data_IF_228507641622
#
_entry.id   IF_228507641622
#
_cell.length_a   1.000
_cell.length_b   1.000
_cell.length_c   1.000
_cell.angle_alpha   90.00
_cell.angle_beta   90.00
_cell.angle_gamma   90.00
#
_symmetry.space_group_name_H-M   'P 1'
#
loop_
_entity.id
_entity.type
_entity.pdbx_description
1 polymer ?
#
# COMPACT_ATOMS: atom_id res chain seq x y z
N UNK A 1 -13.95 77.81 18.85
CA UNK A 1 -14.78 78.53 17.19
C UNK A 1 -15.59 77.80 17.10
N UNK A 2 -16.85 77.07 17.23
CA UNK A 2 -17.81 76.16 16.38
C UNK A 2 -17.80 74.75 16.88
N UNK A 3 -17.89 74.02 17.69
CA UNK A 3 -19.29 73.33 17.95
C UNK A 3 -20.25 72.94 16.25
N UNK A 4 -20.10 71.32 16.62
CA UNK A 4 -21.37 70.43 16.52
C UNK A 4 -21.04 69.16 16.32
N UNK A 5 -21.92 68.74 17.45
CA UNK A 5 -22.73 67.09 17.42
C UNK A 5 -22.88 66.73 16.53
N UNK A 6 -23.11 64.94 16.65
CA UNK A 6 -24.42 64.47 17.45
C UNK A 6 -23.92 63.10 17.34
N UNK A 7 -23.49 62.82 18.67
CA UNK A 7 -24.50 61.70 19.42
C UNK A 7 -24.31 60.16 18.71
N UNK A 8 -24.18 59.34 19.61
CA UNK A 8 -24.93 57.96 19.86
C UNK A 8 -23.69 56.34 19.94
N UNK A 9 -23.78 56.53 21.63
CA UNK A 9 -23.49 55.58 22.08
C UNK A 9 -25.29 54.57 22.69
N UNK A 10 -25.23 53.25 22.90
CA UNK A 10 -24.20 52.57 22.85
C UNK A 10 -24.70 51.31 22.00
N UNK A 11 -23.67 49.86 21.79
CA UNK A 11 -24.10 48.80 21.80
C UNK A 11 -23.07 48.24 22.06
N UNK A 12 -22.49 47.58 23.05
CA UNK A 12 -21.48 46.73 23.59
C UNK A 12 -21.57 45.47 22.66
N UNK A 13 -20.20 45.15 22.37
CA UNK A 13 -19.19 43.40 22.15
C UNK A 13 -17.69 44.28 22.49
N UNK A 14 -17.02 44.37 23.49
CA UNK A 14 -16.24 44.77 24.09
C UNK A 14 -15.55 43.27 23.44
N UNK A 15 -14.50 42.83 22.62
CA UNK A 15 -13.14 41.70 22.84
C UNK A 15 -11.79 42.34 22.78
N UNK A 16 -11.71 43.54 23.84
CA UNK A 16 -10.17 43.40 23.87
C UNK A 16 -9.34 42.66 23.31
N UNK A 17 -7.98 43.24 22.69
CA UNK A 17 -6.71 43.10 22.95
C UNK A 17 -5.97 41.65 21.87
N UNK A 18 -6.69 41.66 20.73
CA UNK A 18 -5.52 40.88 20.32
C UNK A 18 -4.41 41.12 19.11
N UNK A 19 -3.07 41.50 20.31
CA UNK A 19 -1.97 41.96 19.33
C UNK A 19 -1.61 41.44 18.22
N UNK A 20 -1.32 42.13 17.30
CA UNK A 20 -1.59 42.06 15.65
C UNK A 20 0.31 42.22 15.94
N UNK A 21 0.34 40.18 15.18
CA UNK A 21 1.92 39.95 14.85
C UNK A 21 1.90 40.28 13.65
N UNK A 22 3.02 41.42 13.49
CA UNK A 22 3.94 41.53 12.43
C UNK A 22 3.97 41.13 11.24
N UNK A 23 3.32 40.12 11.10
CA UNK A 23 3.86 39.03 9.86
C UNK A 23 4.04 40.06 8.43
N UNK A 24 5.34 39.80 7.67
CA UNK A 24 6.12 40.15 6.95
C UNK A 24 6.34 39.73 5.79
N UNK A 25 5.51 39.88 4.57
CA UNK A 25 6.00 39.14 3.24
C UNK A 25 6.97 40.00 2.38
N UNK A 26 7.79 39.26 1.82
CA UNK A 26 8.77 39.87 0.77
C UNK A 26 8.43 40.05 -0.81
N UNK A 27 7.47 39.38 -1.35
CA UNK A 27 6.97 39.55 -2.07
C UNK A 27 5.29 39.63 -2.13
N UNK A 28 4.85 40.90 -3.74
CA UNK A 28 4.08 40.91 -4.09
C UNK A 28 3.28 41.13 -5.47
N UNK A 29 2.21 40.85 -5.66
CA UNK A 29 1.88 41.40 -7.18
C UNK A 29 1.45 42.58 -7.78
N UNK A 30 2.13 43.32 -8.10
CA UNK A 30 1.96 44.73 -8.44
C UNK A 30 2.06 45.62 -9.50
N UNK A 31 3.42 44.64 -10.85
CA UNK A 31 3.62 44.96 -11.72
C UNK A 31 3.29 44.00 -13.00
N UNK A 32 2.38 44.57 -13.99
CA UNK A 32 2.46 44.45 -15.42
C UNK A 32 3.15 44.58 -16.21
N UNK A 33 4.70 44.95 -16.18
CA UNK A 33 5.69 45.19 -17.38
C UNK A 33 5.34 44.24 -18.26
N UNK A 34 5.57 44.85 -19.85
CA UNK A 34 5.01 44.34 -21.22
C UNK A 34 6.38 42.85 -21.56
N UNK A 35 6.62 42.62 -20.21
CA UNK A 35 7.13 40.90 -20.25
C UNK A 35 5.78 40.30 -19.94
N UNK A 36 5.80 38.93 -20.67
CA UNK A 36 3.97 37.83 -20.61
C UNK A 36 4.08 37.49 -19.11
N UNK A 37 4.47 37.47 -17.99
CA UNK A 37 4.24 37.31 -17.12
C UNK A 37 4.66 38.50 -15.75
N UNK A 38 3.36 38.20 -14.49
CA UNK A 38 3.55 39.37 -13.42
C UNK A 38 4.88 39.19 -12.62
N UNK A 39 5.51 40.46 -12.31
CA UNK A 39 6.68 39.92 -11.50
C UNK A 39 6.34 40.68 -10.17
N UNK A 40 7.01 39.95 -9.09
CA UNK A 40 7.01 40.06 -8.14
C UNK A 40 7.48 41.54 -7.35
N UNK A 41 7.07 42.50 -6.64
CA UNK A 41 7.29 43.53 -6.15
C UNK A 41 7.84 43.40 -4.74
N UNK A 42 8.79 44.20 -3.82
CA UNK A 42 8.84 44.16 -2.94
C UNK A 42 8.11 44.61 -2.34
N UNK A 43 7.61 44.15 -0.43
CA UNK A 43 6.17 44.53 -0.09
C UNK A 43 6.86 45.24 1.04
N UNK A 44 5.86 46.50 1.70
CA UNK A 44 6.07 47.47 2.41
C UNK A 44 5.91 46.75 4.09
N UNK A 45 6.63 47.66 4.81
CA UNK A 45 6.70 47.20 6.51
C UNK A 45 4.92 47.28 6.81
N UNK A 46 4.50 47.56 6.12
CA UNK A 46 2.75 48.05 6.87
C UNK A 46 1.91 47.13 5.96
N UNK A 47 2.07 45.80 4.99
CA UNK A 47 1.43 45.08 4.37
C UNK A 47 0.73 44.03 5.34
N UNK A 48 -0.46 43.91 5.88
CA UNK A 48 -0.84 43.06 6.23
C UNK A 48 -1.96 41.69 5.41
N UNK A 49 -1.76 40.50 5.61
CA UNK A 49 -2.09 39.53 4.80
C UNK A 49 -3.41 39.52 4.84
N UNK A 50 -4.16 39.34 3.36
CA UNK A 50 -5.74 39.26 3.06
C UNK A 50 -6.16 38.06 4.06
N UNK A 51 -7.87 37.89 4.62
CA UNK A 51 -7.97 36.65 5.51
C UNK A 51 -8.45 35.82 4.09
N UNK A 52 -8.62 34.76 4.18
CA UNK A 52 -9.13 33.32 3.46
C UNK A 52 -10.49 33.65 2.41
N UNK A 53 -11.55 34.53 3.75
CA UNK A 53 -13.12 34.71 2.73
C UNK A 53 -12.72 36.28 1.79
N UNK A 54 -12.01 36.66 1.77
CA UNK A 54 -12.00 37.46 0.54
C UNK A 54 -11.43 37.14 -0.57
N UNK A 55 -10.95 35.53 -0.80
CA UNK A 55 -10.72 34.87 -1.55
C UNK A 55 -11.90 33.94 -2.52
N UNK A 56 -12.17 33.92 -3.96
CA UNK A 56 -13.15 33.78 -4.41
C UNK A 56 -13.05 32.04 -4.48
N UNK A 57 -14.21 31.31 -4.31
CA UNK A 57 -14.34 29.90 -4.36
C UNK A 57 -13.64 28.95 -4.60
N UNK A 58 -13.36 29.40 -5.84
CA UNK A 58 -11.92 28.53 -6.68
C UNK A 58 -10.56 28.83 -6.19
N UNK A 59 -10.09 30.16 -6.00
CA UNK A 59 -9.40 29.89 -5.66
C UNK A 59 -8.72 29.31 -4.17
N UNK A 60 -10.20 29.29 -3.26
CA UNK A 60 -9.87 28.54 -1.83
C UNK A 60 -9.73 26.95 -2.43
N UNK A 61 -10.16 26.32 -3.14
CA UNK A 61 -10.19 25.05 -3.43
C UNK A 61 -9.07 24.88 -4.05
N UNK A 62 -8.71 25.46 -4.99
CA UNK A 62 -7.27 25.32 -5.65
C UNK A 62 -6.59 25.40 -4.50
N UNK A 63 -6.34 26.24 -3.43
CA UNK A 63 -5.43 26.27 -2.70
C UNK A 63 -5.75 25.31 -1.15
N UNK A 64 -6.52 25.00 -1.16
CA UNK A 64 -6.76 23.28 -0.51
C UNK A 64 -5.97 22.24 -1.16
N UNK A 65 -6.42 22.13 -2.23
CA UNK A 65 -5.79 21.39 -2.99
C UNK A 65 -4.24 21.50 -3.23
N UNK A 66 -3.37 22.39 -3.39
CA UNK A 66 -2.02 22.66 -3.55
C UNK A 66 -1.44 22.82 -2.24
N UNK A 67 -1.66 23.06 -1.10
CA UNK A 67 -1.21 23.54 -0.16
C UNK A 67 -2.02 23.68 1.33
N UNK A 68 -2.21 22.10 1.42
CA UNK A 68 -3.43 22.05 2.72
C UNK A 68 -2.22 22.70 4.01
N UNK A 69 -1.01 21.98 3.54
CA UNK A 69 -0.68 22.16 5.01
C UNK A 69 -0.40 24.04 5.92
N UNK A 70 -0.52 24.96 4.81
CA UNK A 70 -0.49 26.19 4.89
C UNK A 70 -1.73 27.11 5.68
N UNK A 71 -3.14 25.76 5.93
CA UNK A 71 -4.75 25.95 6.07
C UNK A 71 -4.91 25.33 7.77
N UNK A 72 -3.82 24.87 8.18
CA UNK A 72 -4.29 23.85 9.84
C UNK A 72 -4.15 24.93 10.78
N UNK A 73 -3.58 26.23 10.40
CA UNK A 73 -3.80 26.94 11.33
C UNK A 73 -4.66 28.42 10.87
N UNK A 74 -5.94 28.51 12.11
CA UNK A 74 -7.16 28.97 12.22
C UNK A 74 -6.57 30.71 11.49
N UNK A 75 -5.86 30.92 11.58
CA UNK A 75 -5.47 32.69 10.92
C UNK A 75 -4.56 32.10 9.03
N UNK A 76 -5.40 31.71 8.66
CA UNK A 76 -5.04 31.16 6.96
C UNK A 76 -5.05 32.82 6.49
N UNK A 77 -4.35 33.10 6.03
CA UNK A 77 -3.91 34.58 5.66
C UNK A 77 -3.33 34.40 4.07
N UNK A 78 -4.16 34.77 3.46
CA UNK A 78 -3.85 34.78 1.74
C UNK A 78 -2.95 35.76 1.19
N UNK A 79 -2.20 35.12 0.90
CA UNK A 79 -1.73 36.36 -0.61
C UNK A 79 -2.23 36.73 -1.37
N UNK A 80 -2.35 37.60 -2.26
CA UNK A 80 -3.53 37.84 -3.12
C UNK A 80 -3.51 36.84 -4.19
N UNK A 81 -4.80 36.71 -4.54
CA UNK A 81 -5.42 36.10 -5.57
C UNK A 81 -4.73 35.49 -6.95
N UNK A 82 -3.87 36.33 -7.13
CA UNK A 82 -3.11 36.02 -8.33
C UNK A 82 -2.15 35.21 -8.40
N UNK A 83 -1.92 35.19 -7.54
CA UNK A 83 -0.04 34.32 -7.18
C UNK A 83 -0.87 32.84 -7.29
N UNK A 84 -1.99 32.24 -6.53
CA UNK A 84 -2.51 30.95 -6.59
C UNK A 84 -2.64 30.76 -7.73
N UNK A 85 -3.58 31.40 -8.77
CA UNK A 85 -3.68 31.00 -9.81
C UNK A 85 -2.47 30.86 -11.01
N UNK A 86 -1.56 31.76 -10.82
CA UNK A 86 -0.26 31.76 -11.55
C UNK A 86 0.61 30.46 -11.08
N UNK A 87 0.83 30.13 -9.92
CA UNK A 87 1.32 29.32 -9.11
C UNK A 87 0.87 27.69 -9.41
N UNK A 88 -0.95 27.41 -9.85
CA UNK A 88 -1.20 26.51 -9.90
C UNK A 88 -0.55 25.94 -11.77
N UNK A 89 -1.74 26.84 -12.83
CA UNK A 89 -0.52 26.51 -14.02
C UNK A 89 0.61 26.64 -13.87
N UNK A 90 1.82 26.90 -13.05
CA UNK A 90 3.07 26.31 -12.96
C UNK A 90 3.57 24.83 -12.55
N UNK A 91 2.45 24.67 -11.35
CA UNK A 91 2.55 23.37 -10.73
C UNK A 91 1.52 22.05 -11.30
N UNK A 92 0.97 22.66 -12.39
CA UNK A 92 0.42 21.76 -13.27
C UNK A 92 1.33 21.30 -14.42
N UNK A 93 2.44 21.93 -14.69
CA UNK A 93 3.39 21.62 -15.70
C UNK A 93 3.85 20.58 -14.88
N UNK A 94 4.95 20.56 -13.94
CA UNK A 94 5.06 19.64 -12.88
C UNK A 94 4.55 18.36 -12.59
N UNK A 95 3.12 18.83 -12.25
CA UNK A 95 2.25 17.51 -12.39
C UNK A 95 2.54 16.50 -13.08
N UNK A 96 2.31 16.74 -14.65
CA UNK A 96 2.28 16.10 -16.16
C UNK A 96 3.61 14.98 -15.44
N UNK A 97 4.95 15.15 -14.90
CA UNK A 97 5.97 15.08 -14.30
C UNK A 97 6.06 13.82 -13.46
N UNK A 98 5.59 14.15 -12.20
CA UNK A 98 5.37 13.93 -10.49
C UNK A 98 4.44 13.58 -10.39
N UNK A 99 3.34 13.32 -10.79
CA UNK A 99 1.85 12.92 -10.56
C UNK A 99 1.96 11.78 -10.04
N UNK A 100 2.62 10.82 -11.05
CA UNK A 100 2.79 9.62 -10.91
C UNK A 100 2.98 9.15 -9.42
N UNK A 101 3.54 9.86 -8.59
CA UNK A 101 4.53 9.15 -7.12
C UNK A 101 3.23 10.68 -6.60
N UNK A 102 2.37 10.31 -5.72
CA UNK A 102 1.98 11.44 -4.93
C UNK A 102 2.70 11.97 -3.68
N UNK A 103 3.13 11.54 -3.47
CA UNK A 103 3.78 11.87 -2.05
C UNK A 103 5.20 13.04 -2.53
N UNK A 104 5.90 12.30 -3.49
CA UNK A 104 6.77 13.15 -4.43
C UNK A 104 6.02 14.38 -5.06
N UNK A 105 5.37 14.50 -5.57
CA UNK A 105 4.14 15.70 -6.01
C UNK A 105 4.09 16.74 -4.54
N UNK A 106 3.40 15.97 -3.80
CA UNK A 106 2.97 17.26 -2.45
C UNK A 106 4.02 17.64 -2.11
N UNK A 107 5.41 17.11 -1.58
CA UNK A 107 6.38 17.67 -1.31
C UNK A 107 7.13 18.62 -2.23
N UNK A 108 6.78 18.65 -3.67
CA UNK A 108 6.90 19.55 -4.37
C UNK A 108 6.20 20.68 -4.28
N UNK A 109 4.57 20.81 -4.22
CA UNK A 109 3.85 21.22 -3.78
C UNK A 109 4.63 22.73 -2.89
N UNK A 110 4.45 21.34 -1.43
CA UNK A 110 5.01 22.38 -0.46
C UNK A 110 6.36 23.59 -0.17
N UNK A 111 7.48 22.78 -1.35
CA UNK A 111 8.44 23.89 -1.95
C UNK A 111 7.71 24.88 -2.05
N UNK A 112 6.98 25.18 -3.25
CA UNK A 112 6.20 26.76 -3.55
C UNK A 112 5.70 27.08 -3.03
N UNK A 113 4.64 26.59 -2.43
CA UNK A 113 3.81 26.81 -1.69
C UNK A 113 4.58 28.09 -0.65
N UNK A 114 5.33 26.90 0.03
CA UNK A 114 5.70 28.20 1.24
C UNK A 114 7.19 29.22 0.44
N UNK A 115 7.76 28.73 -0.81
CA UNK A 115 8.34 30.24 -1.26
C UNK A 115 7.14 31.51 -1.44
N UNK A 116 5.80 30.42 -1.85
CA UNK A 116 4.87 31.80 -2.54
C UNK A 116 3.84 32.62 -1.62
N UNK A 117 3.49 31.49 -0.87
CA UNK A 117 2.01 31.90 0.35
C UNK A 117 2.28 31.85 1.49
N UNK A 118 3.49 31.29 1.81
CA UNK A 118 4.26 31.44 3.06
C UNK A 118 3.95 32.84 3.91
N UNK A 119 3.25 33.22 5.51
CA UNK A 119 3.16 34.41 6.47
C UNK A 119 4.20 33.97 6.52
N UNK A 120 5.63 33.66 6.90
CA UNK A 120 6.58 33.44 7.22
C UNK A 120 7.67 33.45 6.61
N UNK A 121 7.34 33.85 5.28
CA UNK A 121 8.34 33.96 3.87
C UNK A 121 9.80 34.98 4.26
N UNK A 122 9.36 35.85 5.29
CA UNK A 122 10.69 36.85 5.44
C UNK A 122 11.82 36.31 6.76
N UNK A 123 11.03 35.15 7.04
CA UNK A 123 12.29 34.17 7.50
C UNK A 123 13.39 33.66 6.80
N UNK A 124 12.87 33.50 6.01
CA UNK A 124 13.26 31.97 5.14
C UNK A 124 14.22 33.01 3.52
N UNK A 125 13.67 33.86 3.39
CA UNK A 125 13.72 33.97 2.04
C UNK A 125 14.71 35.58 2.02
N UNK A 126 15.31 35.73 1.22
CA UNK A 126 16.32 37.29 1.32
C UNK A 126 16.27 37.77 -0.37
N UNK A 127 15.63 39.19 -0.65
CA UNK A 127 15.92 39.73 -1.91
C UNK A 127 17.93 40.43 -2.04
N UNK A 128 18.13 39.52 -3.35
CA UNK A 128 19.26 39.79 -3.46
C UNK A 128 19.68 40.85 -4.53
N UNK A 129 18.32 41.02 -5.48
CA UNK A 129 18.90 42.16 -6.79
C UNK A 129 16.84 42.59 -6.72
N UNK A 130 16.97 43.85 -7.05
CA UNK A 130 16.21 44.36 -7.56
C UNK A 130 16.47 45.35 -8.97
N UNK A 131 15.69 45.37 -9.70
CA UNK A 131 15.39 46.35 -10.83
C UNK A 131 14.61 47.24 -10.86
N UNK A 132 15.44 48.34 -10.99
CA UNK A 132 14.22 49.50 -11.46
C UNK A 132 13.64 49.80 -12.58
N UNK A 133 12.60 50.10 -12.73
CA UNK A 133 11.61 50.31 -14.10
C UNK A 133 11.13 51.80 -14.92
N UNK A 134 11.97 52.56 -15.01
CA UNK A 134 12.21 54.51 -14.67
C UNK A 134 10.76 54.12 -15.59
N UNK A 135 10.02 53.64 -16.36
CA UNK A 135 8.89 54.23 -16.82
C UNK A 135 7.72 53.46 -16.65
N UNK A 136 7.71 52.88 -15.17
CA UNK A 136 6.47 52.68 -14.72
C UNK A 136 6.94 53.27 -13.01
N UNK A 137 7.83 53.90 -12.73
CA UNK A 137 8.26 54.11 -11.69
C UNK A 137 8.06 53.03 -10.49
N UNK A 138 8.41 51.84 -10.84
CA UNK A 138 8.56 50.59 -9.81
C UNK A 138 9.39 49.24 -9.96
N UNK A 139 9.87 49.93 -8.80
CA UNK A 139 11.17 48.18 -8.70
C UNK A 139 10.82 46.95 -8.17
N UNK A 140 11.28 45.89 -9.68
CA UNK A 140 10.56 44.30 -8.75
C UNK A 140 11.74 43.71 -8.74
N UNK A 141 11.65 42.54 -7.76
CA UNK A 141 12.38 42.11 -7.52
C UNK A 141 13.10 40.98 -8.55
N UNK A 142 14.25 41.02 -9.43
CA UNK A 142 14.89 39.65 -10.07
C UNK A 142 15.70 38.65 -9.48
N UNK A 143 16.05 38.76 -8.16
CA UNK A 143 16.73 37.43 -7.46
C UNK A 143 16.47 37.50 -6.65
N UNK A 144 15.96 36.52 -5.72
CA UNK A 144 15.64 35.80 -4.14
C UNK A 144 17.19 34.68 -3.74
N UNK A 145 17.36 35.05 -2.69
CA UNK A 145 17.54 33.41 -1.94
C UNK A 145 16.56 33.22 -0.83
N UNK A 146 17.23 31.92 -1.07
CA UNK A 146 15.84 30.85 -0.37
C UNK A 146 16.38 29.79 0.20
N UNK A 147 16.79 29.55 1.64
CA UNK A 147 17.34 29.08 3.14
C UNK A 147 16.17 27.81 2.88
N UNK A 148 16.87 26.77 2.45
CA UNK A 148 16.06 25.38 2.44
C UNK A 148 16.34 24.55 3.55
N UNK A 149 15.79 24.05 4.95
CA UNK A 149 16.89 22.78 5.49
C UNK A 149 17.65 21.54 4.31
N UNK A 150 18.02 21.24 4.70
CA UNK A 150 18.96 19.89 4.53
C UNK A 150 17.94 18.48 3.99
N UNK A 151 17.57 18.89 5.54
CA UNK A 151 16.17 17.66 5.91
C UNK A 151 15.08 17.35 4.81
N UNK A 152 14.97 18.65 4.84
CA UNK A 152 13.40 18.83 3.76
C UNK A 152 14.35 18.78 2.50
N UNK A 153 14.96 18.84 1.90
CA UNK A 153 15.28 19.15 0.36
C UNK A 153 15.74 17.62 0.25
N UNK A 154 16.84 16.68 0.95
CA UNK A 154 16.86 15.14 1.00
C UNK A 154 15.59 14.46 0.58
N UNK A 155 14.75 14.95 1.39
CA UNK A 155 13.38 14.24 1.52
C UNK A 155 12.65 14.67 0.45
N UNK A 156 12.61 15.82 -0.11
CA UNK A 156 11.81 15.90 -1.19
C UNK A 156 12.72 15.29 -2.48
N UNK A 157 14.14 15.45 -2.96
CA UNK A 157 14.93 14.46 -3.54
C UNK A 157 14.41 13.19 -3.23
N UNK A 158 14.51 12.16 -2.31
CA UNK A 158 15.01 10.74 -2.40
C UNK A 158 12.77 10.36 -2.41
N UNK A 159 12.04 11.23 -2.04
CA UNK A 159 10.30 11.18 -2.61
C UNK A 159 10.60 11.44 -4.28
N UNK A 160 11.15 11.70 -5.06
CA UNK A 160 11.05 11.85 -6.19
C UNK A 160 12.26 11.42 -7.58
N UNK A 161 13.40 11.08 -6.71
CA UNK A 161 14.68 10.23 -7.58
C UNK A 161 14.20 9.29 -8.04
N UNK A 162 13.21 8.64 -8.27
CA UNK A 162 12.87 6.98 -9.05
C UNK A 162 11.42 7.14 -9.79
N UNK A 163 10.87 8.34 -9.34
CA UNK A 163 9.77 8.48 -10.31
C UNK A 163 9.90 8.35 -11.78
N UNK A 164 9.23 7.71 -12.83
CA UNK A 164 9.43 6.90 -13.62
C UNK A 164 8.47 7.77 -14.67
N UNK A 165 8.57 8.13 -15.79
CA UNK A 165 8.02 9.26 -16.88
C UNK A 165 7.25 8.30 -17.70
N UNK A 166 5.68 8.49 -18.02
CA UNK A 166 5.00 7.82 -18.78
C UNK A 166 5.23 7.40 -19.64
N UNK A 167 5.61 6.07 -20.24
CA UNK A 167 5.54 5.72 -21.88
C UNK A 167 7.08 5.53 -22.16
N UNK A 168 8.42 5.65 -20.89
CA UNK A 168 9.57 5.48 -20.79
C UNK A 168 10.37 5.24 -19.63
N UNK A 169 11.42 4.31 -19.59
CA UNK A 169 12.02 4.14 -18.24
C UNK A 169 12.96 5.31 -17.78
N UNK A 170 13.08 6.32 -18.47
CA UNK A 170 13.37 7.52 -18.20
C UNK A 170 13.19 8.52 -16.84
N UNK A 171 13.92 8.76 -15.68
CA UNK A 171 13.43 9.09 -14.45
C UNK A 171 12.92 10.63 -14.89
N UNK A 172 11.76 11.29 -14.14
CA UNK A 172 10.94 12.35 -14.41
C UNK A 172 12.10 13.58 -13.87
N UNK A 173 13.13 13.19 -12.98
CA UNK A 173 13.84 14.19 -12.34
C UNK A 173 14.63 14.34 -13.37
N UNK A 174 15.53 13.93 -14.27
CA UNK A 174 16.26 13.91 -15.14
C UNK A 174 16.16 14.87 -16.70
N UNK A 175 14.96 15.16 -16.54
CA UNK A 175 14.34 16.55 -17.38
C UNK A 175 13.87 17.43 -16.57
N UNK A 176 14.28 17.95 -15.25
CA UNK A 176 14.28 19.20 -14.34
C UNK A 176 15.82 19.85 -13.78
N UNK A 177 17.01 18.67 -14.53
CA UNK A 177 18.08 18.91 -14.24
C UNK A 177 19.14 19.88 -15.04
N UNK A 178 18.10 20.27 -16.13
CA UNK A 178 18.98 20.88 -17.18
C UNK A 178 20.03 20.03 -18.27
N UNK A 179 20.75 20.42 -18.77
CA UNK A 179 21.76 19.81 -19.56
C UNK A 179 22.76 18.74 -18.89
N UNK A 180 22.32 17.59 -18.20
CA UNK A 180 23.69 16.69 -18.14
C UNK A 180 23.58 15.46 -19.31
N UNK A 181 25.16 15.58 -19.33
CA UNK A 181 25.91 14.32 -19.53
C UNK A 181 24.64 13.02 -19.32
N UNK A 182 25.17 11.94 -20.76
CA UNK A 182 24.09 10.89 -20.75
C UNK A 182 24.55 9.98 -19.66
N UNK A 183 25.42 9.98 -19.02
CA UNK A 183 26.06 8.89 -17.81
C UNK A 183 25.85 9.69 -16.63
N UNK A 184 25.41 10.82 -16.52
CA UNK A 184 25.52 11.89 -15.20
C UNK A 184 23.92 11.89 -14.44
N UNK A 185 24.31 11.44 -13.34
CA UNK A 185 22.37 11.54 -12.51
C UNK A 185 22.28 13.07 -12.12
N UNK A 186 21.15 13.26 -12.08
CA UNK A 186 20.48 14.60 -11.10
C UNK A 186 20.99 14.49 -10.09
N UNK A 187 21.76 15.30 -9.39
CA UNK A 187 22.13 15.59 -8.02
C UNK A 187 20.86 16.68 -7.24
N UNK A 188 20.78 16.59 -5.64
CA UNK A 188 19.72 17.92 -5.28
C UNK A 188 20.36 19.24 -5.90
N UNK A 189 21.68 19.00 -5.39
CA UNK A 189 22.00 20.49 -6.22
C UNK A 189 22.03 21.22 -7.87
N UNK A 190 22.07 20.41 -8.87
CA UNK A 190 21.66 20.54 -9.78
C UNK A 190 20.36 20.48 -10.18
N UNK A 191 19.21 20.09 -9.66
CA UNK A 191 18.27 20.10 -9.42
C UNK A 191 17.48 21.61 -9.26
N UNK A 192 17.78 21.38 -7.96
CA UNK A 192 17.89 22.91 -7.35
C UNK A 192 18.29 24.32 -7.97
N UNK A 193 19.32 23.80 -8.92
CA UNK A 193 20.24 25.00 -9.67
C UNK A 193 19.03 24.99 -10.82
N UNK A 194 18.69 24.35 -11.65
CA UNK A 194 17.57 24.50 -12.32
C UNK A 194 16.43 24.84 -12.46
N UNK A 195 15.51 24.17 -10.93
CA UNK A 195 14.69 25.19 -10.73
C UNK A 195 14.56 26.27 -10.62
N UNK A 196 16.30 26.97 -9.78
CA UNK A 196 16.09 28.55 -9.61
C UNK A 196 16.45 29.27 -11.14
N UNK A 197 16.77 28.31 -11.63
CA UNK A 197 17.54 29.86 -13.07
C UNK A 197 16.33 30.39 -13.37
N UNK A 198 16.43 31.53 -13.37
CA UNK A 198 15.27 32.35 -13.92
C UNK A 198 15.28 31.77 -15.67
N UNK A 199 13.90 31.74 -16.04
CA UNK A 199 13.44 31.04 -17.66
C UNK A 199 12.25 31.52 -17.48
N UNK A 200 11.95 32.36 -18.47
CA UNK A 200 10.64 32.75 -18.23
C UNK A 200 9.69 31.81 -19.41
N UNK A 201 10.49 30.85 -20.28
CA UNK A 201 9.85 29.68 -21.31
C UNK A 201 9.45 28.97 -20.58
N UNK A 202 10.12 28.29 -18.94
CA UNK A 202 9.59 26.78 -18.65
C UNK A 202 8.96 27.37 -17.35
N UNK A 203 8.56 28.80 -17.37
CA UNK A 203 7.81 29.40 -15.72
C UNK A 203 8.53 29.53 -14.57
N UNK A 204 9.75 30.01 -14.68
CA UNK A 204 10.44 30.57 -14.12
C UNK A 204 10.71 31.72 -13.77
N UNK A 205 9.88 33.07 -13.28
CA UNK A 205 9.82 34.07 -13.81
C UNK A 205 11.49 35.46 -13.26
N UNK A 206 11.86 34.67 -12.32
CA UNK A 206 13.03 35.24 -11.28
C UNK A 206 14.39 34.10 -10.51
N UNK A 207 15.14 34.93 -10.54
CA UNK A 207 16.14 34.18 -10.22
C UNK A 207 16.24 33.72 -8.89
N UNK A 208 16.45 32.07 -8.49
CA UNK A 208 16.27 31.72 -6.88
C UNK A 208 17.45 31.18 -6.90
N UNK A 209 18.19 31.68 -5.84
CA UNK A 209 19.47 31.04 -5.12
C UNK A 209 18.98 29.97 -4.23
N UNK A 210 18.60 29.06 -4.63
CA UNK A 210 18.60 27.91 -3.26
C UNK A 210 19.83 27.81 -2.65
N UNK A 211 19.59 27.68 -0.97
CA UNK A 211 21.19 27.76 -0.21
C UNK A 211 20.10 26.46 0.82
N UNK A 212 21.02 25.24 0.99
CA UNK A 212 20.85 24.45 1.55
C UNK A 212 21.48 24.50 3.11
N UNK A 213 20.62 24.29 4.27
CA UNK A 213 20.90 24.90 5.68
C UNK A 213 21.08 23.31 6.23
N UNK A 214 22.20 23.26 6.65
CA UNK A 214 22.79 21.71 7.26
C UNK A 214 22.52 21.90 8.51
N UNK A 215 22.04 20.73 9.74
CA UNK A 215 21.84 20.89 11.17
C UNK A 215 23.21 21.24 11.87
N UNK A 216 24.28 21.51 11.35
CA UNK A 216 25.75 21.82 12.09
C UNK A 216 25.32 23.39 11.74
N UNK A 217 24.90 24.33 11.20
CA UNK A 217 24.41 25.53 11.00
C UNK A 217 23.43 26.16 11.80
N UNK A 218 22.19 25.00 11.90
CA UNK A 218 21.29 25.28 12.90
C UNK A 218 21.97 25.67 13.97
N UNK A 219 22.33 25.27 14.86
CA UNK A 219 23.17 25.33 15.65
C UNK A 219 23.55 26.91 16.32
N UNK A 220 24.67 27.04 15.23
CA UNK A 220 25.00 28.55 15.31
C UNK A 220 24.32 29.59 15.40
N UNK A 221 23.45 29.86 14.59
CA UNK A 221 22.26 31.28 14.64
C UNK A 221 21.35 31.40 15.35
N UNK A 222 21.05 30.82 15.70
CA UNK A 222 19.58 30.33 16.85
C UNK A 222 18.59 30.78 16.10
N UNK A 223 18.32 31.59 15.09
CA UNK A 223 17.17 31.81 14.69
C UNK A 223 16.50 30.46 13.30
N UNK A 224 15.25 30.57 13.22
CA UNK A 224 14.86 30.30 12.12
C UNK A 224 15.10 30.52 10.73
N UNK A 225 16.07 30.79 10.52
CA UNK A 225 15.97 31.75 9.11
C UNK A 225 16.07 30.81 7.90
N UNK A 226 15.55 29.39 7.99
CA UNK A 226 15.48 28.61 6.86
C UNK A 226 14.21 28.22 6.98
N UNK A 227 13.51 27.35 5.63
CA UNK A 227 12.01 26.38 5.94
C UNK A 227 12.13 25.02 5.94
N UNK A 228 11.38 25.00 6.94
CA UNK A 228 11.19 23.58 7.29
C UNK A 228 9.59 22.78 7.83
N UNK A 229 9.52 22.24 6.85
CA UNK A 229 7.91 22.03 6.59
C UNK A 229 7.94 20.19 6.54
N UNK A 230 7.08 19.71 7.42
CA UNK A 230 6.88 18.10 7.03
C UNK A 230 6.61 17.69 5.78
N UNK A 231 7.75 16.17 5.44
CA UNK A 231 7.79 16.19 4.67
C UNK A 231 7.08 14.16 4.48
N UNK A 232 6.52 14.20 3.05
CA UNK A 232 6.14 12.63 3.35
C UNK A 232 6.86 11.71 2.20
N UNK A 233 7.43 10.66 2.99
CA UNK A 233 8.26 9.81 2.26
C UNK A 233 7.27 8.90 0.90
N UNK A 234 8.26 8.61 -0.29
CA UNK A 234 7.70 7.85 -1.27
C UNK A 234 6.50 6.53 -0.82
N UNK A 235 7.01 5.82 0.22
CA UNK A 235 5.79 4.58 0.64
C UNK A 235 4.82 4.89 1.69
N UNK A 236 4.93 6.27 1.52
CA UNK A 236 3.46 6.58 2.73
C UNK A 236 2.35 7.41 1.75
N UNK A 237 1.16 7.46 2.14
CA UNK A 237 0.63 8.18 1.37
C UNK A 237 0.49 10.07 1.88
N UNK A 238 0.62 10.78 1.25
CA UNK A 238 0.77 12.45 2.02
C UNK A 238 -0.54 12.67 2.39
N UNK A 239 -1.89 12.30 2.12
CA UNK A 239 -2.40 13.11 2.57
C UNK A 239 -4.31 11.91 2.38
N UNK A 240 -5.14 11.69 3.60
CA UNK A 240 -6.26 11.29 2.81
C UNK A 240 -6.76 11.43 1.05
N UNK A 241 -7.36 10.28 0.75
CA UNK A 241 -7.50 10.20 -0.44
C UNK A 241 -6.76 10.57 -1.40
N UNK A 242 -5.15 10.20 -1.04
CA UNK A 242 -4.58 10.37 -1.99
C UNK A 242 -3.83 8.50 -1.82
N UNK A 243 -3.24 8.05 -2.81
CA UNK A 243 -2.41 6.49 -2.49
C UNK A 243 -1.00 6.71 -2.45
N UNK A 244 -0.15 5.79 -1.83
CA UNK A 244 0.95 5.83 -1.89
C UNK A 244 1.45 5.30 -3.17
N UNK A 245 2.87 6.22 -3.24
CA UNK A 245 3.50 5.72 -4.80
C UNK A 245 3.60 4.06 -5.30
N UNK A 246 3.45 3.48 -6.38
CA UNK A 246 3.52 2.53 -6.99
C UNK A 246 5.42 2.21 -6.21
N UNK A 247 5.56 0.61 -6.69
CA UNK A 247 6.89 0.29 -6.21
C UNK A 247 8.22 0.50 -7.45
N UNK A 248 7.51 0.76 -8.48
CA UNK A 248 8.20 1.27 -10.09
C UNK A 248 8.38 2.84 -9.53
N UNK A 249 7.55 3.42 -8.83
CA UNK A 249 7.99 4.97 -8.87
C UNK A 249 8.69 5.14 -7.31
N UNK A 250 8.91 4.18 -6.24
CA UNK A 250 9.47 4.32 -5.26
C UNK A 250 10.60 2.98 -5.01
N UNK A 251 11.56 3.28 -5.07
CA UNK A 251 12.63 2.02 -4.58
C UNK A 251 12.86 1.59 -3.13
N UNK A 252 12.30 2.69 -2.38
CA UNK A 252 12.84 2.73 -1.20
C UNK A 252 12.14 2.00 -0.42
N UNK A 253 13.01 0.65 -0.06
CA UNK A 253 12.68 -0.43 0.39
C UNK A 253 11.91 -0.60 1.78
N UNK A 254 10.48 -1.07 2.14
CA UNK A 254 9.52 -1.02 2.82
C UNK A 254 10.24 -2.35 3.92
N UNK A 255 10.26 -1.56 5.15
CA UNK A 255 10.11 -2.74 5.96
C UNK A 255 9.06 -4.20 5.92
N UNK A 256 8.07 -4.01 5.48
CA UNK A 256 7.32 -4.97 4.91
C UNK A 256 7.54 -5.66 3.53
N UNK A 257 8.62 -5.19 3.05
CA UNK A 257 8.90 -6.19 1.52
C UNK A 257 10.53 -7.59 2.27
N UNK A 258 11.43 -7.37 3.47
CA UNK A 258 12.19 -7.83 4.05
C UNK A 258 11.48 -9.29 4.72
N UNK A 259 9.75 -9.30 4.97
CA UNK A 259 9.15 -10.19 5.18
C UNK A 259 8.55 -10.71 4.19
N UNK A 260 8.91 -12.09 3.07
CA UNK A 260 8.30 -12.43 2.33
C UNK A 260 7.11 -12.98 2.43
N UNK A 261 6.38 -12.08 1.54
CA UNK A 261 4.93 -12.45 2.05
C UNK A 261 4.85 -13.79 1.58
N UNK A 262 4.35 -14.33 2.77
CA UNK A 262 3.51 -15.62 2.66
C UNK A 262 3.03 -15.80 1.51
N UNK A 263 3.38 -16.28 0.11
CA UNK A 263 2.41 -16.91 -0.82
C UNK A 263 1.23 -18.17 -0.20
N UNK A 264 0.08 -17.78 0.32
CA UNK A 264 -0.54 -18.41 0.98
C UNK A 264 -0.27 -20.06 0.69
N UNK A 265 0.04 -20.79 2.15
CA UNK A 265 0.59 -21.92 1.97
C UNK A 265 -0.41 -22.90 1.08
N UNK A 266 0.34 -22.86 -0.33
CA UNK A 266 -0.05 -23.81 -1.18
C UNK A 266 -0.58 -24.97 -0.28
N UNK A 267 -1.86 -25.52 -0.29
CA UNK A 267 -2.54 -26.40 0.53
C UNK A 267 -1.56 -27.91 0.80
N UNK A 268 -1.02 -27.64 1.81
CA UNK A 268 0.15 -28.85 2.17
C UNK A 268 -0.28 -30.64 2.52
N UNK A 269 -1.73 -30.86 1.72
CA UNK A 269 -1.90 -32.38 1.62
C UNK A 269 -1.45 -32.57 0.31
N UNK A 270 -0.02 -33.33 0.41
CA UNK A 270 0.61 -34.04 -0.62
C UNK A 270 0.57 -35.40 -0.06
N UNK A 271 0.32 -36.52 -0.82
CA UNK A 271 0.51 -37.97 -0.43
C UNK A 271 1.11 -38.53 -2.04
N UNK A 272 2.30 -38.34 -1.55
CA UNK A 272 3.25 -39.78 -2.82
C UNK A 272 3.54 -38.84 -3.88
N UNK A 273 3.84 -37.54 -3.82
CA UNK A 273 3.54 -36.16 -4.49
C UNK A 273 2.31 -35.72 -5.32
N UNK A 274 1.20 -36.70 -5.10
CA UNK A 274 -0.30 -36.00 -5.98
C UNK A 274 -0.71 -35.25 -4.22
N UNK A 275 -2.10 -34.21 -4.83
CA UNK A 275 -2.67 -33.21 -4.08
C UNK A 275 -3.85 -34.42 -3.73
N UNK A 276 -4.09 -34.38 -2.41
CA UNK A 276 -4.83 -35.79 -1.69
C UNK A 276 -6.56 -35.75 -2.21
N UNK A 277 -6.90 -34.68 -2.49
CA UNK A 277 -7.84 -34.51 -3.80
C UNK A 277 -8.05 -35.30 -4.87
N UNK A 278 -6.80 -35.48 -5.29
CA UNK A 278 -6.33 -36.19 -6.41
C UNK A 278 -6.10 -38.07 -5.80
N UNK A 279 -5.47 -37.92 -4.77
CA UNK A 279 -5.34 -39.22 -4.35
C UNK A 279 -6.92 -40.14 -4.02
N UNK A 280 -7.75 -39.60 -3.33
CA UNK A 280 -8.73 -39.58 -3.04
C UNK A 280 -9.80 -40.53 -3.78
N UNK A 281 -9.90 -39.32 -5.08
CA UNK A 281 -10.18 -39.76 -6.03
C UNK A 281 -10.37 -40.68 -6.90
N UNK A 282 -8.53 -41.48 -6.92
CA UNK A 282 -8.33 -42.85 -7.51
C UNK A 282 -8.21 -43.82 -6.97
N UNK A 283 -8.36 -43.52 -5.52
CA UNK A 283 -8.49 -44.46 -3.89
C UNK A 283 -9.92 -44.85 -4.30
N UNK A 284 -11.07 -44.17 -4.68
CA UNK A 284 -12.19 -44.65 -4.62
C UNK A 284 -12.77 -45.39 -6.01
N UNK A 285 -12.43 -44.54 -6.97
CA UNK A 285 -12.18 -45.51 -8.49
C UNK A 285 -11.90 -47.01 -8.66
N UNK A 286 -11.28 -47.04 -7.82
CA UNK A 286 -10.18 -48.54 -8.03
C UNK A 286 -11.10 -49.21 -6.72
N UNK A 287 -11.77 -48.88 -5.78
CA UNK A 287 -12.49 -49.65 -4.59
C UNK A 287 -13.45 -50.25 -5.52
N UNK A 288 -14.41 -48.93 -6.35
CA UNK A 288 -15.54 -49.25 -6.90
C UNK A 288 -15.09 -50.06 -7.77
N UNK A 289 -14.49 -50.24 -9.03
CA UNK A 289 -13.65 -51.15 -10.08
C UNK A 289 -14.03 -52.73 -9.31
N UNK A 290 -13.33 -53.02 -8.47
CA UNK A 290 -13.22 -54.28 -7.37
C UNK A 290 -14.37 -54.56 -6.98
N UNK A 291 -14.96 -53.97 -6.57
CA UNK A 291 -16.45 -54.16 -6.00
C UNK A 291 -17.32 -54.54 -7.46
N UNK A 292 -17.02 -54.14 -8.98
CA UNK A 292 -17.99 -54.50 -9.90
C UNK A 292 -17.40 -55.66 -10.02
N UNK A 293 -15.87 -55.91 -10.52
CA UNK A 293 -15.50 -56.95 -10.63
C UNK A 293 -15.56 -58.28 -9.89
N UNK A 294 -15.42 -58.38 -8.60
CA UNK A 294 -15.90 -59.09 -7.53
C UNK A 294 -17.44 -59.66 -7.68
N UNK A 295 -18.06 -58.69 -7.43
CA UNK A 295 -19.62 -58.84 -7.99
C UNK A 295 -19.62 -59.48 -9.44
N UNK A 296 -19.46 -59.54 -10.46
CA UNK A 296 -19.55 -59.82 -11.60
C UNK A 296 -18.98 -61.19 -11.49
N UNK A 297 -18.03 -61.74 -10.99
CA UNK A 297 -17.36 -62.89 -10.73
C UNK A 297 -18.29 -63.96 -9.58
N UNK A 298 -18.70 -63.69 -8.54
CA UNK A 298 -20.32 -64.41 -7.82
C UNK A 298 -21.07 -64.44 -8.54
N UNK A 299 -21.42 -63.45 -9.90
CA UNK A 299 -22.47 -64.04 -10.82
C UNK A 299 -22.15 -64.85 -11.93
N UNK A 300 -20.69 -64.83 -12.17
CA UNK A 300 -20.19 -65.93 -12.81
C UNK A 300 -20.32 -67.28 -12.27
N UNK A 301 -19.96 -67.38 -10.66
CA UNK A 301 -19.80 -68.53 -10.12
C UNK A 301 -21.19 -69.16 -9.31
N UNK A 302 -22.68 -67.77 -9.23
CA UNK A 302 -23.80 -68.89 -9.39
C UNK A 302 -24.19 -69.45 -10.31
N UNK A 303 -24.07 -68.65 -11.59
CA UNK A 303 -24.42 -69.83 -13.01
C UNK A 303 -23.80 -70.84 -13.58
N UNK A 304 -22.15 -71.51 -12.44
CA UNK A 304 -22.02 -72.33 -12.96
C UNK A 304 -21.93 -72.99 -11.75
N UNK A 305 -22.67 -73.02 -10.96
CA UNK A 305 -23.07 -73.81 -9.60
C UNK A 305 -25.01 -74.12 -9.91
N UNK A 306 -25.74 -72.96 -10.70
CA UNK A 306 -26.78 -73.50 -10.77
C UNK A 306 -26.61 -75.04 -11.95
N UNK A 307 -25.30 -75.00 -12.20
CA UNK A 307 -25.36 -76.28 -13.65
C UNK A 307 -24.98 -77.81 -12.73
N UNK A 308 -24.84 -77.55 -11.87
CA UNK A 308 -23.72 -78.52 -11.24
C UNK A 308 -25.44 -79.13 -10.18
N UNK A 309 -26.11 -78.69 -9.41
CA UNK A 309 -27.25 -78.53 -8.39
C UNK A 309 -28.46 -79.84 -8.90
N UNK A 310 -28.17 -81.08 -9.61
CA UNK A 310 -29.22 -81.68 -9.63
C UNK A 310 -28.57 -83.43 -9.33
N UNK A 311 -28.16 -83.27 -8.39
CA UNK A 311 -28.01 -83.98 -7.18
C UNK A 311 -27.41 -84.11 -5.36
N UNK A 312 -28.59 -83.91 -4.96
CA UNK A 312 -28.18 -84.68 -3.34
C UNK A 312 -29.18 -83.92 -2.48
N UNK A 313 -30.47 -84.64 -2.35
CA UNK A 313 -31.83 -84.48 -1.12
C UNK A 313 -30.96 -84.73 -0.19
N UNK A 314 -30.57 -83.30 0.91
CA UNK A 314 -30.51 -83.46 2.33
C UNK A 314 -31.98 -83.00 2.65
N UNK A 315 -32.75 -84.28 3.51
CA UNK A 315 -33.97 -84.00 4.41
C UNK A 315 -33.32 -83.13 5.83
N UNK A 316 -33.98 -81.98 6.11
CA UNK A 316 -34.15 -81.43 7.22
C UNK A 316 -35.16 -81.35 8.35
N UNK A 317 -35.47 -82.21 9.52
CA UNK A 317 -36.02 -82.70 10.12
C UNK A 317 -37.31 -81.19 10.91
N UNK A 318 -38.24 -80.99 10.61
CA UNK A 318 -39.65 -80.39 11.23
C UNK A 318 -38.73 -80.42 12.62
N UNK A 319 -38.88 -79.31 13.54
CA UNK A 319 -39.14 -79.01 14.98
C UNK A 319 -39.98 -77.72 15.63
N UNK A 320 -41.00 -77.97 16.04
CA UNK A 320 -41.79 -76.84 16.91
C UNK A 320 -42.02 -75.76 16.30
N UNK A 321 -43.35 -75.34 16.68
CA UNK A 321 -43.92 -74.61 16.15
C UNK A 321 -44.04 -73.45 17.87
N UNK A 322 -43.54 -72.36 17.57
CA UNK A 322 -43.49 -71.28 18.80
C UNK A 322 -42.21 -70.86 18.98
N UNK A 323 -41.56 -70.24 18.07
CA UNK A 323 -40.53 -68.97 18.49
C UNK A 323 -40.94 -68.16 17.96
N UNK A 324 -40.95 -67.16 18.92
CA UNK A 324 -41.25 -65.63 18.74
C UNK A 324 -40.15 -65.25 17.49
N UNK A 325 -40.83 -63.82 16.73
CA UNK A 325 -40.18 -63.39 15.60
C UNK A 325 -38.32 -63.11 15.45
N UNK A 326 -38.36 -62.56 16.52
CA UNK A 326 -36.65 -62.46 16.82
C UNK A 326 -35.86 -64.04 16.80
N UNK A 327 -36.20 -65.09 17.49
CA UNK A 327 -35.53 -66.16 17.32
C UNK A 327 -35.50 -66.69 15.58
N UNK A 328 -36.51 -66.60 15.25
CA UNK A 328 -36.84 -66.98 13.69
C UNK A 328 -35.62 -66.21 12.95
N UNK A 329 -35.97 -64.53 13.34
CA UNK A 329 -34.57 -63.70 12.47
C UNK A 329 -33.12 -65.04 12.67
N UNK A 330 -32.76 -64.90 14.06
CA UNK A 330 -31.79 -65.36 14.83
C UNK A 330 -31.13 -66.59 13.94
N UNK A 331 -31.74 -67.88 14.30
CA UNK A 331 -31.94 -68.75 12.97
C UNK A 331 -31.23 -68.71 11.84
N UNK A 332 -32.41 -67.94 11.24
CA UNK A 332 -32.12 -67.43 9.97
C UNK A 332 -31.17 -67.17 9.03
N UNK A 333 -30.67 -65.77 10.10
CA UNK A 333 -29.23 -64.96 10.16
C UNK A 333 -27.89 -66.44 10.21
N UNK A 334 -28.03 -66.81 11.69
CA UNK A 334 -27.21 -68.19 11.80
C UNK A 334 -26.52 -69.28 10.46
N UNK A 335 -27.80 -69.95 9.89
CA UNK A 335 -27.55 -70.34 8.76
C UNK A 335 -27.34 -69.55 7.54
N UNK A 336 -27.70 -68.66 7.53
CA UNK A 336 -27.26 -67.57 6.48
C UNK A 336 -25.78 -67.22 6.62
N UNK A 337 -25.03 -66.85 8.04
CA UNK A 337 -23.88 -66.90 8.25
C UNK A 337 -23.19 -67.98 8.38
N UNK A 338 -23.45 -69.30 8.55
CA UNK A 338 -22.66 -70.59 8.25
C UNK A 338 -22.72 -70.20 6.65
N UNK A 339 -23.54 -70.35 5.77
CA UNK A 339 -23.50 -70.62 4.24
C UNK A 339 -22.48 -70.25 3.60
N UNK A 340 -22.84 -68.32 3.92
CA UNK A 340 -21.49 -67.59 3.68
C UNK A 340 -20.07 -67.37 4.16
N UNK A 341 -20.22 -67.83 5.43
CA UNK A 341 -18.60 -68.43 5.76
C UNK A 341 -17.94 -69.66 5.00
N UNK A 342 -18.75 -70.50 5.35
CA UNK A 342 -18.28 -71.90 4.05
C UNK A 342 -17.58 -71.37 2.76
N UNK A 343 -18.48 -71.07 1.75
CA UNK A 343 -18.72 -70.12 0.78
C UNK A 343 -16.82 -69.37 0.67
N UNK A 344 -17.21 -68.47 2.13
CA UNK A 344 -16.28 -67.35 2.39
C UNK A 344 -14.61 -68.38 2.12
N UNK A 345 -14.96 -69.21 3.09
CA UNK A 345 -13.55 -70.68 3.41
C UNK A 345 -12.99 -70.87 2.24
N UNK A 346 -13.70 -71.43 1.64
CA UNK A 346 -13.85 -71.94 -0.25
C UNK A 346 -13.23 -71.03 -0.71
N UNK A 347 -13.71 -70.11 -0.90
CA UNK A 347 -12.84 -69.35 -1.67
C UNK A 347 -11.29 -68.57 -1.30
N UNK A 348 -11.05 -68.75 -0.17
CA UNK A 348 -10.10 -68.71 0.76
C UNK A 348 -9.19 -69.30 0.79
N UNK A 349 -9.01 -70.46 1.05
CA UNK A 349 -8.22 -72.02 0.73
C UNK A 349 -7.98 -71.51 -1.04
N UNK A 350 -8.82 -71.44 -2.09
CA UNK A 350 -8.87 -71.70 -3.39
C UNK A 350 -8.03 -70.80 -3.88
N UNK A 351 -7.49 -69.27 -3.25
CA UNK A 351 -6.70 -68.16 -3.24
C UNK A 351 -5.84 -67.72 -2.61
N UNK A 352 -4.99 -68.64 -1.55
CA UNK A 352 -4.66 -69.04 -0.56
C UNK A 352 -3.34 -68.19 -0.72
N UNK A 353 -2.74 -68.02 -2.14
CA UNK A 353 -1.25 -67.07 -2.12
C UNK A 353 -1.86 -65.80 -1.84
N UNK A 354 -2.67 -65.40 -2.86
CA UNK A 354 -3.38 -64.19 -3.31
C UNK A 354 -3.60 -63.52 -1.91
N UNK A 355 -4.78 -64.17 -1.59
CA UNK A 355 -5.24 -63.75 0.22
C UNK A 355 -3.73 -63.28 1.41
N UNK A 356 -2.89 -64.10 1.40
CA UNK A 356 -1.70 -63.94 2.66
C UNK A 356 -0.96 -62.93 1.65
N UNK A 357 -0.57 -62.88 0.18
CA UNK A 357 0.25 -61.40 0.11
C UNK A 357 -1.07 -60.37 -0.02
N UNK A 358 -1.71 -60.36 0.12
CA UNK A 358 -2.73 -59.49 0.32
C UNK A 358 -2.75 -58.61 2.04
N UNK A 359 -2.78 -60.06 2.84
CA UNK A 359 -2.96 -59.71 4.37
C UNK A 359 -1.76 -59.46 4.72
N UNK A 360 -0.78 -60.07 4.42
CA UNK A 360 0.51 -59.31 4.57
C UNK A 360 1.40 -57.92 4.13
N UNK A 361 0.74 -57.62 3.08
CA UNK A 361 0.81 -56.00 2.59
C UNK A 361 -0.10 -54.80 3.64
N UNK A 362 -1.47 -55.69 3.77
CA UNK A 362 -1.76 -54.94 4.83
C UNK A 362 -1.30 -55.08 6.17
N UNK A 363 -0.56 -55.72 6.80
CA UNK A 363 -0.21 -56.06 8.40
C UNK A 363 1.14 -55.36 7.96
N UNK A 364 1.97 -55.18 6.81
CA UNK A 364 2.89 -54.21 6.82
C UNK A 364 2.83 -52.84 6.74
N UNK A 365 1.61 -52.51 5.78
CA UNK A 365 1.82 -51.22 5.68
C UNK A 365 0.90 -50.36 6.68
N UNK A 366 0.23 -51.08 8.16
CA UNK A 366 -0.72 -50.62 8.64
C UNK A 366 -0.03 -50.06 9.54
N UNK A 367 1.27 -50.75 10.57
CA UNK A 367 1.95 -50.75 11.10
C UNK A 367 3.42 -49.19 10.91
N UNK A 368 3.20 -49.71 9.72
CA UNK A 368 4.19 -48.34 9.02
C UNK A 368 3.58 -46.83 9.15
N UNK A 369 2.12 -47.03 8.95
CA UNK A 369 1.43 -45.93 8.76
C UNK A 369 1.47 -45.35 10.11
N UNK A 370 1.48 -46.01 10.77
CA UNK A 370 1.03 -45.80 12.54
C UNK A 370 2.45 -44.89 13.35
N UNK A 371 3.72 -45.52 13.03
CA UNK A 371 4.80 -45.12 13.00
C UNK A 371 4.94 -43.74 12.63
N UNK A 372 4.33 -43.57 10.91
CA UNK A 372 4.52 -42.87 10.59
C UNK A 372 3.90 -41.35 10.98
N UNK A 373 2.91 -41.24 11.46
CA UNK A 373 1.28 -40.40 12.29
C UNK A 373 2.18 -40.32 13.36
N UNK A 374 2.65 -41.00 14.36
CA UNK A 374 3.52 -40.96 15.44
C UNK A 374 4.30 -40.21 15.39
N UNK A 375 5.50 -40.56 14.74
CA UNK A 375 6.66 -39.80 14.68
C UNK A 375 6.66 -38.05 14.36
N UNK A 376 5.26 -38.27 13.18
CA UNK A 376 4.95 -37.02 12.77
C UNK A 376 4.46 -35.88 13.89
N UNK A 377 3.19 -36.60 14.86
CA UNK A 377 2.32 -35.88 15.88
C UNK A 377 3.70 -35.53 16.86
N UNK A 378 4.82 -36.27 17.39
CA UNK A 378 5.65 -36.28 18.14
C UNK A 378 6.48 -35.00 18.08
N UNK A 379 6.80 -34.53 16.46
CA UNK A 379 7.86 -34.06 16.56
C UNK A 379 6.84 -32.02 15.80
N UNK A 380 5.17 -32.62 15.89
CA UNK A 380 4.72 -30.93 15.76
C UNK A 380 4.24 -30.82 17.29
N UNK A 381 4.29 -31.68 17.90
CA UNK A 381 3.84 -31.01 19.26
C UNK A 381 5.09 -30.80 20.11
N UNK A 382 6.36 -31.01 19.52
CA UNK A 382 7.41 -30.79 20.78
C UNK A 382 7.91 -29.20 20.08
N UNK A 383 7.65 -28.88 18.70
CA UNK A 383 8.14 -27.38 18.49
C UNK A 383 6.89 -26.36 18.71
N UNK A 384 5.42 -26.69 18.81
CA UNK A 384 4.41 -26.00 19.30
C UNK A 384 4.29 -25.96 20.93
N UNK A 385 4.82 -26.57 21.42
CA UNK A 385 5.45 -26.40 23.25
C UNK A 385 6.23 -25.65 23.17
N UNK A 386 7.80 -25.80 22.60
CA UNK A 386 8.94 -24.44 22.85
C UNK A 386 8.08 -23.16 22.47
N UNK A 387 7.57 -22.64 21.39
CA UNK A 387 7.11 -21.25 20.74
C UNK A 387 6.24 -21.28 22.06
N UNK A 388 5.36 -21.57 22.44
CA UNK A 388 4.32 -21.39 23.92
C UNK A 388 5.55 -20.70 24.99
N UNK A 389 6.06 -21.90 25.24
CA UNK A 389 7.16 -21.31 25.95
C UNK A 389 8.23 -19.95 26.22
N UNK A 390 8.81 -19.84 24.95
CA UNK A 390 9.12 -18.62 24.64
C UNK A 390 8.22 -17.23 24.63
N UNK A 391 7.12 -17.65 24.63
CA UNK A 391 5.88 -16.36 24.22
C UNK A 391 5.51 -16.00 25.95
N UNK A 392 5.78 -16.36 26.50
CA UNK A 392 5.30 -16.59 28.25
C UNK A 392 6.66 -15.99 29.09
N UNK A 393 7.86 -16.21 28.71
CA UNK A 393 8.87 -15.36 29.41
C UNK A 393 9.63 -14.33 28.45
#
# INVERSE_FOLDING_TARGET
MINRNTSGKPTEVDVTLGKWVKRRYILEDNVRAKMSSPMNCRVDENFTALPLYSLSNDAVEKLEYMCPHLLEDNDAFAAHQHKYLQMNKQLRQASNLLERCPSCYDNFQKLWCEFTCSPRQHKFMKVLQEIYVPESNVSYVNKVRYNVSQEFTDSLYNSCKDVTMTGSSTKAIRLMCGSLNKYEECTIDNWLKFMGTQNHRIGTPLGIEFNIISAKERQMDGMDYFMTVPTTPCHMSPRYGRPKCSKQDCTAVQVVDLFPKDEGTKEVCQVLGMGCKVFLLFGSLFIFAGVLIFMGFLHLFHNTSTTDSELEHIDYKSVSTNMGRIRTMGAWIQDQLKYNGEMFGRVCAFFRLFFQSHFFAILVRCPTCMVCVFIRSLYCNYFNFWKRFFEIH
#
